data_IF_379605105144
#
_entry.id   IF_379605105144
#
_cell.length_a   1.000
_cell.length_b   1.000
_cell.length_c   1.000
_cell.angle_alpha   90.00
_cell.angle_beta   90.00
_cell.angle_gamma   90.00
#
_symmetry.space_group_name_H-M   'P 1'
#
loop_
_entity.id
_entity.type
_entity.pdbx_description
1 polymer ?
#
# COMPACT_ATOMS: atom_id res chain seq x y z
N UNK A 1 32.34 45.05 -20.54
CA UNK A 1 31.20 44.99 -19.82
C UNK A 1 30.56 43.48 -20.24
N UNK A 2 30.71 42.22 -19.51
CA UNK A 2 30.37 41.05 -19.76
C UNK A 2 29.19 40.73 -18.26
N UNK A 3 28.25 40.97 -19.52
CA UNK A 3 27.15 40.82 -17.97
C UNK A 3 26.76 39.17 -18.18
N UNK A 4 27.57 38.38 -17.39
CA UNK A 4 27.33 36.83 -17.19
C UNK A 4 26.01 36.92 -16.41
N UNK A 5 24.66 36.48 -16.78
CA UNK A 5 23.71 36.17 -16.75
C UNK A 5 23.57 34.66 -16.33
N UNK A 6 24.23 34.73 -15.38
CA UNK A 6 23.91 32.97 -13.98
C UNK A 6 21.86 33.10 -14.59
N UNK A 7 22.06 31.75 -15.76
CA UNK A 7 21.11 31.04 -15.82
C UNK A 7 20.69 30.12 -14.55
N UNK A 8 20.21 30.77 -13.35
CA UNK A 8 20.28 29.16 -12.38
C UNK A 8 18.97 28.95 -12.62
N UNK A 9 19.18 27.54 -13.56
CA UNK A 9 18.47 26.67 -13.84
C UNK A 9 18.08 25.82 -12.67
N UNK A 10 16.64 26.55 -12.22
CA UNK A 10 16.28 26.35 -10.35
C UNK A 10 15.75 24.90 -11.38
N UNK A 11 16.60 23.50 -11.07
CA UNK A 11 16.12 22.19 -10.98
C UNK A 11 14.84 21.79 -10.39
N UNK A 12 13.25 22.11 -10.62
CA UNK A 12 12.36 21.62 -10.30
C UNK A 12 12.22 20.40 -10.11
N UNK A 13 12.87 19.43 -8.98
CA UNK A 13 12.26 18.13 -8.37
C UNK A 13 11.17 18.03 -8.81
N UNK A 14 10.40 17.90 -9.31
CA UNK A 14 8.66 17.53 -9.86
C UNK A 14 9.23 16.52 -9.04
N UNK A 15 8.24 15.49 -8.08
CA UNK A 15 7.49 14.53 -7.58
C UNK A 15 8.60 14.14 -6.86
N UNK A 16 9.90 13.97 -6.31
CA UNK A 16 10.20 13.79 -5.18
C UNK A 16 9.81 14.33 -3.95
N UNK A 17 8.78 13.84 -3.47
CA UNK A 17 8.27 13.72 -1.88
C UNK A 17 9.63 12.78 -1.16
N UNK A 18 9.07 13.56 -0.06
CA UNK A 18 10.15 12.94 1.68
C UNK A 18 10.16 11.44 1.47
N UNK A 19 10.92 10.76 1.84
CA UNK A 19 10.63 9.83 2.39
C UNK A 19 10.17 9.85 3.88
N UNK A 20 9.17 9.18 3.82
CA UNK A 20 8.22 8.81 5.21
C UNK A 20 8.05 7.06 5.72
N UNK A 21 7.48 7.54 7.21
CA UNK A 21 7.54 6.07 7.29
C UNK A 21 5.97 5.50 7.38
N UNK A 22 5.45 5.07 7.73
CA UNK A 22 4.25 4.53 7.41
C UNK A 22 3.99 2.93 8.01
N UNK A 23 3.05 3.38 9.02
CA UNK A 23 2.63 1.80 9.89
C UNK A 23 1.74 1.38 9.63
N UNK A 24 1.25 0.58 9.43
CA UNK A 24 -0.06 -0.23 9.21
C UNK A 24 -0.39 -1.50 9.37
N UNK A 25 -1.20 -2.23 8.45
CA UNK A 25 -1.27 -3.39 8.10
C UNK A 25 -1.44 -3.82 6.65
N UNK A 26 -1.02 -4.86 6.20
CA UNK A 26 -0.94 -5.26 4.71
C UNK A 26 -2.26 -6.21 4.58
N UNK A 27 -3.27 -5.44 3.84
CA UNK A 27 -4.37 -6.10 3.40
C UNK A 27 -4.60 -5.94 1.98
N UNK A 28 -5.84 -6.56 1.50
CA UNK A 28 -6.13 -5.78 0.01
C UNK A 28 -7.10 -5.08 -0.19
N UNK A 29 -7.18 -4.35 -1.51
CA UNK A 29 -7.88 -3.70 -1.34
C UNK A 29 -9.88 -3.61 -1.39
N UNK A 30 -10.10 -4.98 -1.96
CA UNK A 30 -11.05 -5.28 -1.99
C UNK A 30 -11.57 -5.28 -0.40
N UNK A 31 -10.95 -5.63 0.58
CA UNK A 31 -11.62 -5.66 1.89
C UNK A 31 -11.37 -4.53 2.28
N UNK A 32 -10.11 -3.75 1.85
CA UNK A 32 -9.73 -1.89 2.99
C UNK A 32 -10.87 -1.09 2.34
N UNK A 33 -11.77 -1.41 1.06
CA UNK A 33 -12.79 -0.54 -0.18
C UNK A 33 -13.65 -1.15 -0.05
N UNK A 34 -13.80 -1.44 0.93
CA UNK A 34 -15.56 -2.69 1.41
C UNK A 34 -16.18 -3.03 0.08
N UNK A 35 -15.53 -3.59 -0.99
CA UNK A 35 -15.88 -3.76 -2.31
C UNK A 35 -16.54 -5.02 -2.92
N UNK A 36 -16.03 -5.92 -2.23
CA UNK A 36 -16.91 -7.47 -2.05
C UNK A 36 -18.04 -7.51 -1.04
N UNK A 37 -18.05 -6.28 0.17
CA UNK A 37 -18.75 -6.57 1.27
C UNK A 37 -20.37 -6.17 0.80
N UNK A 38 -20.38 -6.02 0.07
CA UNK A 38 -22.09 -5.55 -0.30
C UNK A 38 -23.26 -6.38 0.42
N UNK A 39 -22.38 -7.78 0.44
CA UNK A 39 -22.99 -8.72 1.28
C UNK A 39 -22.47 -9.69 2.21
N UNK A 40 -21.04 -9.56 2.34
CA UNK A 40 -20.44 -10.14 3.09
C UNK A 40 -19.20 -9.24 4.09
N UNK A 41 -19.20 -9.54 5.08
CA UNK A 41 -18.07 -9.01 5.64
C UNK A 41 -16.65 -10.27 5.33
N UNK A 42 -15.70 -9.77 6.01
CA UNK A 42 -14.32 -10.34 5.69
C UNK A 42 -14.07 -11.39 6.98
N UNK A 43 -15.07 -11.24 8.17
CA UNK A 43 -15.17 -12.15 9.24
C UNK A 43 -16.28 -13.56 8.45
N UNK A 44 -16.95 -12.91 7.57
CA UNK A 44 -17.82 -14.24 7.21
C UNK A 44 -17.18 -14.86 6.13
N UNK A 45 -16.44 -14.24 5.49
CA UNK A 45 -15.51 -14.67 4.05
C UNK A 45 -14.26 -15.84 4.78
N UNK A 46 -14.10 -15.21 6.19
CA UNK A 46 -12.97 -16.52 6.81
C UNK A 46 -13.73 -17.39 7.19
N UNK A 47 -15.00 -17.18 7.61
CA UNK A 47 -16.08 -18.50 7.99
C UNK A 47 -16.40 -19.61 7.05
N UNK A 48 -16.16 -18.83 6.08
CA UNK A 48 -16.89 -20.30 4.90
C UNK A 48 -15.50 -21.36 4.56
N UNK A 49 -14.50 -20.84 5.44
CA UNK A 49 -12.95 -21.33 5.05
C UNK A 49 -12.61 -21.81 3.50
N UNK A 50 -13.36 -21.83 2.72
CA UNK A 50 -12.96 -22.00 1.38
C UNK A 50 -11.54 -20.81 1.07
N UNK A 51 -11.50 -20.21 1.70
CA UNK A 51 -10.15 -18.90 1.48
C UNK A 51 -9.14 -18.78 2.28
N UNK A 52 -9.41 -19.75 3.29
CA UNK A 52 -8.33 -19.91 4.40
C UNK A 52 -9.24 -19.24 5.92
N UNK A 53 -8.40 -18.82 7.15
CA UNK A 53 -8.96 -18.78 8.08
C UNK A 53 -7.70 -17.50 8.60
N UNK A 54 -7.32 -17.22 8.07
CA UNK A 54 -6.49 -15.67 8.51
C UNK A 54 -6.38 -14.71 7.76
N UNK A 55 -6.56 -13.30 8.40
CA UNK A 55 -6.05 -12.28 7.19
C UNK A 55 -5.63 -12.29 6.36
N UNK A 56 -4.26 -13.19 6.08
CA UNK A 56 -3.18 -13.24 5.47
C UNK A 56 -3.97 -13.86 3.95
N UNK A 57 -4.85 -15.10 4.02
CA UNK A 57 -5.29 -15.99 3.59
C UNK A 57 -6.13 -15.59 2.96
N UNK A 58 -7.17 -14.08 3.51
CA UNK A 58 -8.18 -13.27 2.79
C UNK A 58 -7.67 -12.76 1.52
N UNK A 59 -6.52 -12.36 2.11
CA UNK A 59 -5.53 -10.99 1.33
C UNK A 59 -5.11 -11.41 0.03
N UNK A 60 -4.62 -12.93 0.19
CA UNK A 60 -4.41 -13.32 -0.73
C UNK A 60 -4.69 -13.82 -1.98
N UNK A 61 -6.50 -14.57 -1.85
CA UNK A 61 -7.11 -14.75 -1.82
C UNK A 61 -7.95 -13.76 -3.05
N UNK A 62 -8.37 -12.59 -2.16
CA UNK A 62 -8.66 -11.18 -3.02
C UNK A 62 -7.87 -11.08 -4.03
N UNK A 63 -6.01 -10.47 -3.94
CA UNK A 63 -5.58 -10.11 -4.83
C UNK A 63 -5.68 -11.41 -6.28
N UNK A 64 -5.46 -12.18 -5.58
CA UNK A 64 -5.32 -13.51 -6.62
C UNK A 64 -6.61 -13.69 -7.75
N UNK A 65 -7.92 -13.77 -6.90
CA UNK A 65 -9.07 -14.50 -7.76
C UNK A 65 -10.24 -12.94 -7.82
N UNK A 66 -10.41 -12.02 -7.03
CA UNK A 66 -11.58 -11.31 -7.20
C UNK A 66 -10.64 -9.68 -8.05
N UNK A 67 -9.62 -10.00 -8.39
CA UNK A 67 -8.71 -8.91 -8.83
C UNK A 67 -8.59 -7.10 -8.12
N UNK A 68 -8.32 -7.60 -6.83
CA UNK A 68 -7.72 -6.89 -5.98
C UNK A 68 -6.07 -6.81 -5.87
N UNK A 69 -5.16 -5.53 -5.42
CA UNK A 69 -4.16 -5.41 -4.72
C UNK A 69 -3.80 -5.29 -3.06
N UNK A 70 -2.57 -5.52 -2.75
CA UNK A 70 -2.34 -5.19 -1.70
C UNK A 70 -1.96 -3.91 -1.28
N UNK A 71 -2.64 -3.70 -0.26
CA UNK A 71 -2.22 -2.08 0.01
C UNK A 71 -1.81 -2.10 1.75
N UNK A 72 -1.78 -1.00 1.91
CA UNK A 72 -1.37 -0.56 3.06
C UNK A 72 -2.46 0.17 4.17
N UNK A 73 -2.80 -0.54 4.65
CA UNK A 73 -4.15 0.07 5.96
C UNK A 73 -3.59 0.86 6.95
N UNK A 74 -3.65 2.25 6.90
CA UNK A 74 -3.07 3.24 8.35
C UNK A 74 -4.23 3.92 8.86
N UNK A 75 -5.03 3.14 9.53
CA UNK A 75 -6.05 3.41 10.48
C UNK A 75 -7.53 3.45 9.29
N UNK A 76 -7.65 4.66 9.22
CA UNK A 76 -8.87 4.86 8.31
C UNK A 76 -8.27 5.56 6.94
N UNK A 77 -6.56 5.17 6.99
CA UNK A 77 -6.32 5.73 4.96
C UNK A 77 -6.16 4.37 4.40
N UNK A 78 -6.28 4.15 2.99
CA UNK A 78 -5.58 2.71 2.52
C UNK A 78 -4.65 3.30 1.29
N UNK A 79 -3.85 2.93 1.30
CA UNK A 79 -2.62 3.11 0.41
C UNK A 79 -2.24 2.05 -0.58
N UNK A 80 -2.25 2.47 -1.76
CA UNK A 80 -1.84 1.64 -2.44
C UNK A 80 0.05 1.29 -2.76
N UNK A 81 0.91 -0.01 -2.58
CA UNK A 81 2.02 -0.09 -3.06
C UNK A 81 1.99 -0.76 -4.05
N UNK A 82 3.97 -0.09 -4.32
CA UNK A 82 4.40 -0.30 -5.57
C UNK A 82 5.17 -1.45 -5.68
N UNK A 83 5.01 -2.16 -4.32
CA UNK A 83 5.81 -3.52 -4.43
C UNK A 83 5.14 -4.69 -3.91
N UNK A 84 4.35 -5.25 -4.56
CA UNK A 84 3.32 -6.33 -4.49
C UNK A 84 4.10 -7.31 -4.10
N UNK A 85 4.71 -8.07 -4.82
CA UNK A 85 5.60 -8.86 -4.14
C UNK A 85 6.20 -8.87 -2.60
N UNK A 86 6.54 -7.69 -1.99
CA UNK A 86 7.15 -7.71 -0.60
C UNK A 86 5.85 -7.42 0.06
N UNK A 87 4.95 -7.00 -0.48
CA UNK A 87 3.59 -6.40 -0.03
C UNK A 87 2.93 -8.07 0.28
N UNK A 88 2.89 -8.95 -1.06
CA UNK A 88 2.48 -10.29 -0.63
C UNK A 88 2.97 -11.52 0.76
N UNK A 89 4.84 -11.14 0.71
CA UNK A 89 5.17 -11.59 1.68
C UNK A 89 4.42 -11.38 3.10
N UNK A 90 4.61 -9.86 3.32
CA UNK A 90 3.55 -9.22 5.05
C UNK A 90 2.28 -9.15 4.78
N UNK A 91 1.83 -10.01 4.14
CA UNK A 91 0.08 -10.16 3.77
C UNK A 91 -0.60 -10.15 5.34
N UNK A 92 -1.41 -9.42 5.82
CA UNK A 92 -2.44 -9.89 6.84
C UNK A 92 -1.39 -9.21 8.52
N UNK A 93 0.09 -8.60 7.73
CA UNK A 93 0.93 -8.53 9.09
C UNK A 93 1.08 -7.07 9.26
N UNK A 94 0.89 -6.56 10.55
CA UNK A 94 1.87 -5.14 11.08
C UNK A 94 2.94 -4.36 10.77
N UNK A 95 3.42 -3.71 9.83
CA UNK A 95 4.49 -3.38 9.39
C UNK A 95 5.13 -1.95 9.79
N UNK A 96 6.37 -1.62 9.30
CA UNK A 96 6.59 -0.59 8.30
C UNK A 96 7.29 -0.53 7.92
N UNK A 97 6.41 0.83 7.01
CA UNK A 97 6.87 0.43 5.59
C UNK A 97 8.04 2.31 5.76
N UNK A 98 8.89 2.35 5.45
CA UNK A 98 9.29 3.23 4.59
C UNK A 98 9.43 4.00 3.32
N UNK A 99 8.84 5.33 2.82
CA UNK A 99 9.16 5.01 1.22
C UNK A 99 8.09 6.46 0.81
N UNK A 100 8.03 6.71 -0.39
CA UNK A 100 7.69 8.19 -0.78
C UNK A 100 6.13 7.64 -1.43
N UNK A 101 5.33 8.79 -0.60
CA UNK A 101 4.30 8.93 -1.42
C UNK A 101 3.66 9.28 -2.56
N UNK A 102 3.15 8.77 -3.38
CA UNK A 102 2.86 10.12 -4.85
C UNK A 102 1.35 10.27 -4.45
N UNK A 103 0.94 11.24 -4.50
CA UNK A 103 -0.33 11.97 -3.40
C UNK A 103 -1.46 11.92 -5.25
N UNK A 104 -0.91 11.71 -6.21
CA UNK A 104 -1.55 11.70 -7.32
C UNK A 104 -2.19 10.19 -7.85
N UNK A 105 -1.36 9.88 -7.31
CA UNK A 105 -1.61 8.14 -7.44
C UNK A 105 -2.07 7.42 -5.71
N UNK A 106 -2.26 7.93 -5.03
CA UNK A 106 -1.90 7.91 -3.82
C UNK A 106 -1.02 6.07 -3.45
N UNK A 107 0.08 6.34 -4.30
CA UNK A 107 0.75 4.97 -4.32
C UNK A 107 1.90 5.76 -3.22
N UNK A 108 2.60 4.97 -2.50
CA UNK A 108 4.06 4.03 -1.82
C UNK A 108 4.90 3.70 -2.76
N UNK A 109 5.92 4.42 -3.19
CA UNK A 109 7.02 4.12 -3.59
C UNK A 109 7.88 3.33 -2.29
N UNK A 110 7.45 1.78 -2.39
CA UNK A 110 8.09 1.15 -1.04
C UNK A 110 9.90 1.36 -1.40
N UNK A 111 10.72 1.47 -0.37
CA UNK A 111 11.91 1.32 -0.09
C UNK A 111 12.06 0.28 0.96
N UNK A 112 11.32 -0.08 2.17
CA UNK A 112 11.86 -1.19 2.83
C UNK A 112 10.39 -1.20 3.65
N UNK A 113 10.40 -2.33 3.83
CA UNK A 113 9.57 -3.17 4.57
C UNK A 113 9.52 -4.24 5.53
N UNK A 114 9.04 -3.75 7.37
CA UNK A 114 9.49 -4.82 8.13
C UNK A 114 8.24 -4.84 9.01
N UNK A 115 7.98 -6.52 9.46
CA UNK A 115 7.16 -6.61 10.42
C UNK A 115 7.22 -6.05 11.74
N UNK A 116 6.24 -5.39 12.32
CA UNK A 116 6.83 -5.24 13.55
C UNK A 116 5.55 -5.70 14.61
N UNK A 117 5.81 -7.17 14.53
CA UNK A 117 5.14 -7.88 15.68
C UNK A 117 6.18 -8.21 16.71
#
# INVERSE_FOLDING_TARGET
MVVLVLAVAACCIMGAGKEQVFKGEIGDSQCALNVHSLSRSHEEMLQKRSIGTTSADCARYCVKNLGGVFVLQVKDKVYKLDDQELANKNAGLKVKVTGVLDPATNTIAVHSMESIQ
#
